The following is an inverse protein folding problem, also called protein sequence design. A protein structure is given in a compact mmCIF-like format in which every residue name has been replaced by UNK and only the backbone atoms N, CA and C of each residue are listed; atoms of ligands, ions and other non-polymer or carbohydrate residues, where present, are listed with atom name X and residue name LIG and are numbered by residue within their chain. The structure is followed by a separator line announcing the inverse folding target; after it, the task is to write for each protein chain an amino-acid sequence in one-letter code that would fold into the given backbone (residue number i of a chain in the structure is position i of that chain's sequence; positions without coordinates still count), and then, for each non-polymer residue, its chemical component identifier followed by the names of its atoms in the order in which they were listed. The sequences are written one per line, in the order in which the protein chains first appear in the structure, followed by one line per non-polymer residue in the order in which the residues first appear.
data_IF_617943413738
#
_entry.id   IF_617943413738
#
_cell.length_a   1.000
_cell.length_b   1.000
_cell.length_c   1.000
_cell.angle_alpha   90.00
_cell.angle_beta   90.00
_cell.angle_gamma   90.00
#
_symmetry.space_group_name_H-M   'P 1'
#
loop_
_entity.id
_entity.type
_entity.pdbx_description
1 polymer ?
#
# COMPACT_ATOMS: atom_id res chain seq x y z
N UNK A 1 -32.01 5.03 2.63
CA UNK A 1 -30.87 3.61 2.75
C UNK A 1 -30.10 3.95 3.93
N UNK A 2 -29.96 3.23 4.59
CA UNK A 2 -28.83 2.96 5.95
C UNK A 2 -27.84 2.45 5.82
N UNK A 3 -26.98 3.75 6.11
CA UNK A 3 -25.67 3.17 6.38
C UNK A 3 -25.22 2.14 7.63
N UNK A 4 -24.42 1.37 7.55
CA UNK A 4 -24.28 0.07 8.27
C UNK A 4 -23.36 0.18 8.34
N UNK A 5 -21.99 -0.03 9.65
CA UNK A 5 -20.74 -0.84 9.45
C UNK A 5 -20.77 -2.37 8.94
N UNK A 6 -19.52 -2.57 8.11
CA UNK A 6 -19.45 -3.63 7.31
C UNK A 6 -18.49 -4.72 8.46
N UNK A 7 -18.17 -4.55 8.98
CA UNK A 7 -17.25 -5.09 10.34
C UNK A 7 -17.43 -3.87 11.70
N UNK A 8 -18.58 -4.12 12.24
CA UNK A 8 -19.19 -3.31 13.51
C UNK A 8 -17.86 -3.72 14.68
N UNK A 9 -17.19 -4.87 14.84
CA UNK A 9 -16.21 -5.12 16.00
C UNK A 9 -15.24 -5.10 15.38
N UNK A 10 -14.48 -4.50 14.55
CA UNK A 10 -13.05 -4.24 14.14
C UNK A 10 -12.92 -2.76 14.18
N UNK A 11 -11.87 -2.23 14.16
CA UNK A 11 -11.36 -0.87 14.45
C UNK A 11 -9.82 -0.87 13.91
N UNK A 12 -9.60 0.38 12.97
CA UNK A 12 -8.09 0.71 12.34
C UNK A 12 -8.01 1.94 12.70
N UNK A 13 -7.13 2.26 12.34
CA UNK A 13 -5.96 3.73 12.73
C UNK A 13 -5.92 4.47 11.33
N UNK A 14 -6.28 5.11 10.76
CA UNK A 14 -5.97 5.96 9.60
C UNK A 14 -5.87 4.81 8.53
N UNK A 15 -6.63 3.95 8.16
CA UNK A 15 -6.83 2.79 7.17
C UNK A 15 -6.95 3.57 5.38
N UNK A 16 -5.58 3.20 4.87
CA UNK A 16 -5.53 3.81 3.60
C UNK A 16 -5.93 2.70 2.36
N UNK A 17 -5.95 1.50 2.57
CA UNK A 17 -6.40 0.54 1.88
C UNK A 17 -7.45 -0.67 2.37
N UNK A 18 -8.28 -1.16 1.78
CA UNK A 18 -9.09 -2.18 2.47
C UNK A 18 -8.86 -3.00 0.80
N UNK A 19 -8.28 -4.46 0.85
CA UNK A 19 -7.87 -5.47 -0.62
C UNK A 19 -8.14 -7.07 0.00
N UNK A 20 -8.99 -7.57 -1.23
CA UNK A 20 -8.70 -9.04 -1.10
C UNK A 20 -8.21 -9.45 -2.46
N UNK A 21 -7.31 -10.69 -2.05
CA UNK A 21 -6.75 -11.13 -3.16
C UNK A 21 -7.90 -12.51 -3.65
N UNK A 22 -7.19 -12.60 -5.22
CA UNK A 22 -8.20 -13.46 -5.41
C UNK A 22 -6.99 -14.94 -5.55
N UNK A 23 -7.29 -15.12 -4.22
CA UNK A 23 -6.31 -16.57 -3.46
C UNK A 23 -7.38 -17.57 -3.08
N UNK A 24 -8.84 -17.58 -3.04
CA UNK A 24 -9.32 -18.24 -2.62
C UNK A 24 -9.58 -18.48 -1.07
N UNK A 25 -8.84 -17.51 -0.59
CA UNK A 25 -8.88 -17.91 1.10
C UNK A 25 -9.87 -17.03 1.55
N UNK A 26 -10.69 -16.48 1.39
CA UNK A 26 -11.77 -15.68 1.81
C UNK A 26 -11.51 -14.39 2.80
N UNK A 27 -10.28 -13.57 2.91
CA UNK A 27 -9.45 -13.11 3.52
C UNK A 27 -9.07 -11.80 2.97
N UNK A 28 -9.74 -10.64 3.80
CA UNK A 28 -9.63 -9.10 3.25
C UNK A 28 -8.12 -8.51 4.17
N UNK A 29 -7.34 -7.66 3.52
CA UNK A 29 -6.29 -7.03 3.87
C UNK A 29 -6.30 -5.44 4.14
N UNK A 30 -6.05 -4.68 4.96
CA UNK A 30 -6.35 -3.55 5.48
C UNK A 30 -5.01 -2.97 5.87
N UNK A 31 -4.40 -1.73 5.07
CA UNK A 31 -3.69 -0.95 5.95
C UNK A 31 -3.74 -0.07 6.82
N UNK A 32 -3.03 0.29 7.36
CA UNK A 32 -2.86 1.18 8.54
C UNK A 32 -1.78 2.33 7.65
N UNK A 33 -2.03 3.55 7.77
CA UNK A 33 -0.73 4.66 7.70
C UNK A 33 0.40 4.34 7.82
N UNK A 34 0.16 4.14 9.42
CA UNK A 34 1.62 4.00 10.64
C UNK A 34 2.67 2.59 9.81
N UNK A 35 2.41 2.13 9.17
CA UNK A 35 2.57 0.81 8.23
C UNK A 35 2.53 -0.67 8.67
N UNK A 36 1.65 -0.73 9.13
CA UNK A 36 0.75 -2.36 9.58
C UNK A 36 -0.18 -2.54 8.07
N UNK A 37 0.03 -3.50 7.92
CA UNK A 37 -0.76 -4.62 6.99
C UNK A 37 -1.42 -5.78 7.65
N UNK A 38 -2.73 -5.78 8.43
CA UNK A 38 -3.78 -6.84 9.21
C UNK A 38 -4.43 -7.38 8.46
N UNK A 39 -4.57 -8.54 8.38
CA UNK A 39 -5.11 -9.79 7.37
C UNK A 39 -6.17 -10.26 8.40
N UNK A 40 -7.70 -10.64 8.05
CA UNK A 40 -8.91 -10.67 8.82
C UNK A 40 -10.11 -11.23 7.24
N UNK A 41 -10.98 -12.77 8.20
CA UNK A 41 -11.93 -13.12 7.10
C UNK A 41 -12.89 -12.27 6.99
N UNK A 42 -13.35 -12.57 5.86
CA UNK A 42 -14.33 -11.54 5.23
C UNK A 42 -15.55 -11.88 5.42
N UNK A 43 -15.65 -12.19 6.89
CA UNK A 43 -16.90 -12.27 7.13
C UNK A 43 -17.44 -10.95 8.35
N UNK A 44 -18.75 -10.50 8.49
CA UNK A 44 -19.30 -9.41 8.93
C UNK A 44 -19.30 -9.70 10.77
N UNK A 45 -18.87 -10.96 10.92
CA UNK A 45 -18.42 -11.00 12.27
C UNK A 45 -17.34 -11.43 12.63
N UNK A 46 -16.24 -11.24 11.96
CA UNK A 46 -15.17 -10.82 12.45
C UNK A 46 -14.90 -9.97 13.76
N UNK A 47 -13.56 -10.40 14.42
CA UNK A 47 -13.61 -9.81 15.59
C UNK A 47 -12.30 -9.32 15.84
N UNK A 48 -11.20 -10.21 15.30
CA UNK A 48 -10.21 -9.94 15.13
C UNK A 48 -9.44 -10.12 13.97
N UNK A 49 -8.27 -9.63 14.17
CA UNK A 49 -7.26 -9.16 12.89
C UNK A 49 -5.54 -9.69 13.37
N UNK A 50 -4.73 -10.16 12.30
CA UNK A 50 -3.68 -10.69 12.64
C UNK A 50 -2.42 -10.06 12.10
N UNK A 51 -1.28 -9.12 12.64
CA UNK A 51 -0.48 -8.35 11.64
C UNK A 51 0.46 -8.83 10.87
N UNK A 52 -0.30 -9.13 9.29
CA UNK A 52 0.30 -9.39 8.30
C UNK A 52 1.84 -9.13 8.30
N UNK A 53 1.95 -7.76 8.35
CA UNK A 53 3.35 -7.19 7.88
C UNK A 53 2.95 -6.00 8.60
N UNK A 54 4.38 -5.56 9.49
CA UNK A 54 4.62 -4.76 10.47
C UNK A 54 6.42 -3.96 9.61
N UNK A 55 5.68 -2.83 8.76
CA UNK A 55 6.54 -1.80 8.01
C UNK A 55 7.47 -0.42 8.84
N UNK A 56 6.32 -0.33 9.96
CA UNK A 56 6.87 1.23 10.73
C UNK A 56 7.92 0.88 10.56
N UNK A 57 9.22 1.01 11.38
CA UNK A 57 10.72 0.98 10.80
C UNK A 57 10.94 1.55 9.87
N UNK A 58 10.10 1.25 8.96
CA UNK A 58 10.67 1.48 6.91
C UNK A 58 9.94 3.10 6.93
N UNK A 59 8.62 3.22 7.43
CA UNK A 59 7.68 4.74 6.57
C UNK A 59 7.89 5.67 7.74
N UNK A 60 7.62 6.81 6.80
CA UNK A 60 7.76 7.75 7.44
C UNK A 60 6.35 8.20 7.22
N UNK A 61 5.86 8.72 8.01
CA UNK A 61 4.24 9.53 8.44
C UNK A 61 4.34 10.77 9.19
N UNK A 62 5.26 11.38 8.78
CA UNK A 62 5.41 12.84 9.32
C UNK A 62 4.63 13.67 8.91
N UNK A 63 4.42 13.54 7.39
CA UNK A 63 3.79 14.62 6.76
C UNK A 63 1.95 13.84 6.34
N UNK A 64 0.70 14.71 6.43
CA UNK A 64 -0.62 13.83 6.15
C UNK A 64 -0.93 12.62 5.41
N UNK A 65 0.01 12.85 4.25
CA UNK A 65 -0.18 11.90 3.12
C UNK A 65 1.02 11.23 2.71
N UNK A 66 1.73 10.94 3.86
CA UNK A 66 2.90 10.11 3.65
C UNK A 66 2.87 8.91 4.75
N UNK A 67 3.06 7.83 4.25
CA UNK A 67 3.16 6.78 4.84
C UNK A 67 2.76 5.57 4.08
N UNK A 68 2.08 4.09 4.67
CA UNK A 68 2.31 3.31 3.92
C UNK A 68 0.90 3.69 2.97
N UNK A 69 0.61 3.75 1.68
CA UNK A 69 0.08 4.08 0.61
C UNK A 69 -0.95 3.16 0.12
N UNK A 70 -0.16 1.90 -0.07
CA UNK A 70 -0.43 1.47 -1.56
C UNK A 70 -0.75 0.13 -1.32
N UNK A 71 -1.72 -1.03 -1.79
CA UNK A 71 -1.64 -2.44 -1.45
C UNK A 71 -1.81 -2.82 -2.80
N UNK A 72 -1.32 -3.81 -3.07
CA UNK A 72 -1.61 -4.78 -4.38
C UNK A 72 -1.24 -6.26 -4.16
N UNK A 73 -2.07 -7.21 -4.86
CA UNK A 73 -1.42 -8.64 -4.85
C UNK A 73 -1.52 -8.88 -6.06
N UNK A 74 -0.24 -9.77 -6.31
CA UNK A 74 0.07 -10.27 -7.55
C UNK A 74 -0.88 -11.24 -8.20
N UNK A 75 -1.35 -11.35 -9.52
CA UNK A 75 -2.28 -11.79 -10.07
C UNK A 75 -2.00 -13.49 -9.58
N UNK A 76 -1.14 -14.14 -9.53
CA UNK A 76 -0.65 -15.42 -8.87
C UNK A 76 -0.18 -15.51 -7.89
N UNK A 77 -1.12 -14.85 -6.58
CA UNK A 77 -0.80 -14.79 -5.19
C UNK A 77 -0.92 -16.02 -4.78
N UNK A 78 -1.69 -16.74 -5.06
CA UNK A 78 -1.81 -17.74 -4.35
C UNK A 78 -0.93 -18.94 -4.60
N UNK A 79 0.17 -18.84 -5.93
CA UNK A 79 1.47 -19.49 -6.10
C UNK A 79 2.45 -18.88 -5.24
N UNK A 80 2.33 -17.58 -5.98
CA UNK A 80 3.81 -16.69 -5.89
C UNK A 80 4.14 -15.84 -4.40
N UNK A 81 2.93 -16.29 -3.81
CA UNK A 81 2.96 -15.07 -2.36
C UNK A 81 3.24 -13.82 -2.92
N UNK A 82 3.14 -13.33 -3.86
CA UNK A 82 3.81 -11.96 -3.83
C UNK A 82 2.57 -10.76 -3.80
N UNK A 83 3.23 -9.65 -3.03
CA UNK A 83 2.38 -8.68 -3.12
C UNK A 83 3.31 -7.05 -2.80
N UNK A 84 2.81 -6.03 -3.14
CA UNK A 84 3.44 -4.79 -3.60
C UNK A 84 2.99 -4.07 -2.49
N UNK A 85 3.48 -3.04 -1.97
CA UNK A 85 3.47 -1.86 -1.21
C UNK A 85 4.07 -1.00 -1.57
N UNK A 86 3.35 0.31 -1.35
CA UNK A 86 3.73 1.85 -1.51
C UNK A 86 3.87 2.33 -0.35
N UNK A 87 4.99 3.15 -0.05
CA UNK A 87 5.36 3.98 1.05
C UNK A 87 6.19 5.54 1.08
N UNK A 88 5.98 5.83 1.49
CA UNK A 88 6.80 7.24 1.84
C UNK A 88 8.14 6.37 3.08
N UNK A 89 9.11 6.46 2.66
CA UNK A 89 10.44 6.14 3.33
C UNK A 89 10.82 7.41 4.42
N UNK A 90 10.95 6.84 6.01
CA UNK A 90 11.71 7.60 6.95
C UNK A 90 13.17 8.16 6.32
N UNK A 91 13.50 8.10 5.20
CA UNK A 91 15.17 9.30 5.26
C UNK A 91 15.87 8.33 4.08
N UNK A 92 16.48 9.03 3.05
CA UNK A 92 15.76 10.74 2.67
C UNK A 92 14.74 10.62 1.63
N UNK A 93 14.10 11.86 1.66
CA UNK A 93 12.22 11.66 1.59
C UNK A 93 12.45 11.21 0.06
N UNK A 94 11.14 9.96 -0.07
CA UNK A 94 11.38 9.52 -0.93
C UNK A 94 9.89 8.82 -1.03
N UNK A 95 9.26 8.18 -1.86
CA UNK A 95 8.29 7.26 -1.97
C UNK A 95 8.96 6.13 -2.71
N UNK A 96 8.58 4.72 -1.85
CA UNK A 96 9.20 3.35 -2.04
C UNK A 96 8.14 2.73 -2.48
N UNK A 97 8.11 2.02 -4.20
CA UNK A 97 7.70 0.28 -4.07
C UNK A 97 8.13 -0.96 -4.26
N UNK A 98 7.97 -1.64 -3.19
CA UNK A 98 8.18 -2.97 -2.51
C UNK A 98 7.30 -3.99 -3.15
N UNK A 99 8.45 -5.10 -3.70
CA UNK A 99 7.16 -5.97 -3.60
C UNK A 99 7.99 -6.94 -2.47
N UNK A 100 6.49 -7.87 -1.48
CA UNK A 100 7.40 -9.04 -0.52
C UNK A 100 6.61 -10.03 -0.69
N UNK A 101 7.15 -10.71 -0.43
CA UNK A 101 6.99 -12.58 -0.46
C UNK A 101 5.88 -12.98 1.20
N UNK A 102 4.25 -13.49 1.09
CA UNK A 102 4.24 -14.26 2.29
C UNK A 102 5.07 -15.32 2.78
N UNK A 103 4.88 -15.47 3.93
CA UNK A 103 5.54 -16.86 4.51
C UNK A 103 4.77 -18.25 3.81
N UNK A 104 5.38 -18.64 3.51
CA UNK A 104 4.45 -19.89 2.87
C UNK A 104 3.90 -21.06 4.10
N UNK A 105 4.86 -21.03 4.63
CA UNK A 105 4.54 -21.62 6.00
C UNK A 105 3.45 -21.35 6.89
N UNK A 106 2.81 -20.08 7.19
CA UNK A 106 2.09 -19.57 7.48
C UNK A 106 2.01 -18.21 6.51
N UNK A 107 0.85 -18.13 5.77
CA UNK A 107 0.46 -17.34 4.56
C UNK A 107 -0.68 -16.17 5.58
N UNK A 108 -0.61 -16.14 6.77
CA UNK A 108 -1.00 -15.01 7.20
C UNK A 108 -0.30 -13.98 8.25
N UNK A 109 1.68 -14.21 7.57
CA UNK A 109 2.63 -13.56 7.65
C UNK A 109 3.03 -13.50 6.41
N UNK A 110 4.23 -12.53 6.99
CA UNK A 110 5.01 -11.92 5.56
C UNK A 110 6.08 -11.25 6.43
N UNK A 111 7.46 -11.34 6.43
CA UNK A 111 8.83 -10.75 6.75
C UNK A 111 9.12 -10.02 6.38
N UNK A 112 10.07 -8.90 6.86
CA UNK A 112 10.60 -7.65 6.31
C UNK A 112 11.57 -8.15 5.38
N UNK A 113 12.50 -9.26 5.78
CA UNK A 113 13.79 -10.05 4.96
C UNK A 113 13.35 -10.23 3.56
N UNK A 114 11.82 -10.34 3.53
CA UNK A 114 11.46 -10.86 2.03
C UNK A 114 11.19 -9.36 1.17
N UNK A 115 12.04 -8.50 1.70
CA UNK A 115 11.50 -6.82 0.72
C UNK A 115 12.54 -6.98 -0.33
N UNK A 116 11.95 -6.46 -1.65
CA UNK A 116 12.67 -6.34 -2.99
C UNK A 116 12.11 -4.85 -3.59
N UNK A 117 13.05 -4.12 -3.51
CA UNK A 117 12.71 -2.71 -3.61
C UNK A 117 12.81 -2.85 -5.73
N UNK A 118 11.42 -1.97 -5.84
CA UNK A 118 10.98 -2.06 -7.36
C UNK A 118 11.48 -0.88 -7.52
N UNK A 119 10.91 0.49 -6.95
CA UNK A 119 11.18 1.62 -8.03
C UNK A 119 11.63 2.55 -6.16
N UNK A 120 12.03 3.70 -6.58
CA UNK A 120 12.69 4.67 -5.37
C UNK A 120 12.23 6.06 -6.61
N UNK A 121 11.04 6.81 -5.52
CA UNK A 121 11.17 8.01 -6.40
C UNK A 121 11.12 9.54 -5.60
N UNK A 122 12.31 10.23 -5.46
CA UNK A 122 12.04 11.45 -4.40
C UNK A 122 11.28 12.11 -4.58
N UNK A 123 10.87 12.54 -3.54
CA UNK A 123 9.55 13.32 -2.35
C UNK A 123 10.26 14.84 -2.52
N UNK A 124 9.54 16.10 -3.17
CA UNK A 124 10.11 17.05 -3.25
C UNK A 124 9.61 17.67 -1.83
N UNK A 125 8.35 17.36 -1.38
CA UNK A 125 6.89 17.47 -0.21
C UNK A 125 7.00 16.32 0.28
N UNK A 126 5.67 16.54 1.43
CA UNK A 126 5.02 15.85 2.11
C UNK A 126 3.54 15.51 1.70
N UNK A 127 2.90 16.18 0.61
CA UNK A 127 1.66 15.63 -0.13
C UNK A 127 1.88 15.58 -1.34
N UNK A 128 0.62 15.78 -1.78
CA UNK A 128 0.56 14.61 -3.30
C UNK A 128 1.44 13.46 -3.47
N UNK A 129 1.95 12.99 -2.67
CA UNK A 129 2.26 11.14 -2.61
C UNK A 129 1.50 10.20 -3.68
N UNK A 130 0.72 10.52 -3.86
CA UNK A 130 -0.05 8.95 -4.86
C UNK A 130 0.07 7.68 -3.73
N UNK A 131 -0.14 6.74 -4.64
CA UNK A 131 0.33 5.43 -4.40
C UNK A 131 -0.95 4.58 -4.40
N UNK A 132 -1.38 4.86 -4.80
CA UNK A 132 -2.75 3.74 -5.88
C UNK A 132 -1.77 2.46 -6.45
N UNK A 133 -2.33 1.29 -6.17
CA UNK A 133 -1.75 0.33 -6.57
C UNK A 133 -2.85 -0.57 -7.44
N UNK A 134 -2.39 -1.23 -8.56
CA UNK A 134 -3.58 -1.92 -9.12
C UNK A 134 -3.21 -2.62 -10.18
N UNK A 135 -3.15 -4.40 -10.10
CA UNK A 135 -3.16 -4.97 -11.62
C UNK A 135 -3.82 -4.85 -12.91
N UNK A 136 -3.70 -4.48 -14.03
CA UNK A 136 -4.25 -4.66 -14.98
C UNK A 136 -4.56 -5.37 -15.58
N UNK A 137 -5.92 -5.58 -16.43
CA UNK A 137 -6.30 -7.27 -16.72
C UNK A 137 -4.92 -8.10 -17.83
N UNK A 138 -4.21 -6.95 -18.40
CA UNK A 138 -3.04 -7.40 -19.07
C UNK A 138 -1.88 -7.28 -18.28
N UNK A 139 -1.89 -7.80 -16.95
CA UNK A 139 -0.96 -8.17 -16.41
C UNK A 139 0.27 -7.26 -15.72
N UNK A 140 -0.19 -5.75 -15.56
CA UNK A 140 0.59 -5.12 -15.19
C UNK A 140 0.30 -4.47 -14.57
N UNK A 141 1.74 -3.89 -12.91
CA UNK A 141 1.61 -3.53 -11.81
C UNK A 141 1.33 -1.81 -12.31
N UNK A 142 0.09 -1.15 -12.25
CA UNK A 142 0.02 0.23 -12.29
C UNK A 142 0.01 1.51 -10.50
N UNK A 143 0.51 2.42 -10.98
CA UNK A 143 1.17 3.02 -10.03
C UNK A 143 0.32 4.34 -10.22
N UNK A 144 -0.53 4.83 -9.76
CA UNK A 144 -0.77 6.78 -9.80
C UNK A 144 0.48 7.26 -8.70
N UNK A 145 1.26 7.96 -9.30
CA UNK A 145 2.24 8.93 -8.69
C UNK A 145 1.79 10.59 -8.91
N UNK A 146 1.22 11.30 -7.56
CA UNK A 146 1.06 12.78 -7.66
C UNK A 146 2.27 13.87 -7.96
N UNK A 147 2.34 14.55 -7.94
CA UNK A 147 3.42 15.77 -8.37
C UNK A 147 4.63 16.11 -7.56
N UNK A 148 4.16 15.26 -6.88
CA UNK A 148 5.24 15.54 -5.63
C UNK A 148 5.24 16.84 -4.67
N UNK A 149 4.04 17.58 -4.47
CA UNK A 149 3.07 18.46 -3.58
C UNK A 149 3.24 19.82 -3.95
N UNK A 150 3.37 20.33 -2.76
CA UNK A 150 2.35 22.33 -2.42
C UNK A 150 0.85 22.51 -3.28
N UNK A 151 0.52 23.76 -3.03
CA UNK A 151 -0.25 24.18 -3.76
C UNK A 151 0.25 24.53 -5.39
N UNK A 152 -0.47 24.39 -6.00
CA UNK A 152 -0.39 25.02 -7.62
C UNK A 152 0.97 24.43 -7.78
N UNK A 153 1.74 23.13 -7.79
CA UNK A 153 2.43 22.50 -8.61
C UNK A 153 3.81 23.75 -8.84
N UNK A 154 4.12 23.96 -7.64
CA UNK A 154 5.49 24.86 -7.77
C UNK A 154 7.05 23.88 -8.13
N UNK A 155 6.44 22.88 -8.18
CA UNK A 155 7.47 21.93 -8.91
C UNK A 155 7.87 21.87 -10.31
N UNK A 156 6.44 21.75 -11.26
CA UNK A 156 6.16 22.34 -12.46
C UNK A 156 6.19 20.24 -12.83
N UNK A 157 5.75 19.39 -11.85
CA UNK A 157 6.00 18.02 -12.08
C UNK A 157 4.65 17.27 -12.99
N UNK A 158 3.35 18.29 -12.84
CA UNK A 158 2.42 17.81 -13.47
C UNK A 158 2.01 17.79 -14.85
N UNK A 159 3.29 18.21 -15.59
CA UNK A 159 3.40 17.95 -17.08
C UNK A 159 4.69 17.70 -17.44
N UNK A 160 5.49 17.59 -16.53
CA UNK A 160 6.91 17.46 -16.87
C UNK A 160 7.18 15.71 -17.11
N UNK A 161 7.81 15.46 -18.68
CA UNK A 161 7.65 14.03 -19.16
C UNK A 161 9.02 13.92 -18.52
N UNK A 162 10.08 14.28 -17.70
CA UNK A 162 11.49 14.01 -17.73
C UNK A 162 10.92 13.64 -16.08
N UNK A 163 10.46 13.31 -14.93
CA UNK A 163 10.17 13.32 -14.49
C UNK A 163 9.02 11.97 -14.12
N UNK A 164 8.80 11.09 -13.24
CA UNK A 164 8.17 9.95 -12.72
C UNK A 164 6.79 10.61 -12.26
N UNK A 165 6.92 11.41 -11.78
CA UNK A 165 5.79 12.19 -10.78
C UNK A 165 4.63 12.49 -11.49
N UNK A 166 3.56 13.05 -11.08
CA UNK A 166 2.32 13.59 -11.81
C UNK A 166 1.69 12.14 -12.96
N UNK A 167 2.07 11.53 -12.84
CA UNK A 167 1.86 10.16 -14.01
C UNK A 167 1.32 8.89 -13.36
N UNK A 168 0.69 8.13 -14.40
CA UNK A 168 0.36 6.60 -14.02
C UNK A 168 1.43 6.04 -15.30
N UNK A 169 2.40 5.26 -13.91
CA UNK A 169 3.13 3.96 -14.56
C UNK A 169 2.49 2.73 -15.08
#
# INVERSE_FOLDING_TARGET
MTIVRAFPDLSFRRMTNLVQPDDGRDMLFVTEQGGKIHIFPARQDATETVVFLDITGLVNEGGNEEGLLGLAFAPDYAESGHFYVYYSARGPRRSVLSRFTSNRDDPTHAGLASELIILEVPQPASNHNGGQLAFGPDGYLYIGLGDGGRGGDPFGNGQNTATLLGSIL
#
